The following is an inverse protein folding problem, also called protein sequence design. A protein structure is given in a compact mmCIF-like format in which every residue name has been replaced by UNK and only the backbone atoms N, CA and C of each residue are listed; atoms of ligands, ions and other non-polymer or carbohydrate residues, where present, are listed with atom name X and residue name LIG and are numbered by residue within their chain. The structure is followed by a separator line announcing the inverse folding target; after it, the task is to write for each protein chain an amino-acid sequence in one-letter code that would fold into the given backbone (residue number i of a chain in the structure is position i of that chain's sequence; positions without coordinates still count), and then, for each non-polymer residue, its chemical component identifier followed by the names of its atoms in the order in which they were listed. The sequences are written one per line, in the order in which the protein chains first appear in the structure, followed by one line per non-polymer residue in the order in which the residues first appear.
data_IF_559600188592
#
_entry.id   IF_559600188592
#
_cell.length_a   1.000
_cell.length_b   1.000
_cell.length_c   1.000
_cell.angle_alpha   90.00
_cell.angle_beta   90.00
_cell.angle_gamma   90.00
#
_symmetry.space_group_name_H-M   'P 1'
#
loop_
_entity.id
_entity.type
_entity.pdbx_description
1 polymer ?
#
# COMPACT_ATOMS: atom_id res chain seq x y z
N UNK A 1 -14.96 -6.73 12.62
CA UNK A 1 -14.45 -6.44 10.85
C UNK A 1 -13.09 -5.66 11.19
N UNK A 2 -12.11 -6.98 11.10
CA UNK A 2 -10.76 -6.76 10.93
C UNK A 2 -9.92 -5.88 9.50
N UNK A 3 -9.47 -4.61 10.01
CA UNK A 3 -9.08 -4.02 9.08
C UNK A 3 -7.51 -4.27 8.93
N UNK A 4 -7.19 -5.21 8.70
CA UNK A 4 -5.62 -5.95 7.97
C UNK A 4 -5.83 -5.22 6.77
N UNK A 5 -4.85 -4.74 6.70
CA UNK A 5 -4.12 -4.40 5.56
C UNK A 5 -2.68 -3.75 5.55
N UNK A 6 -2.50 -2.88 3.74
CA UNK A 6 -2.00 -2.21 3.66
C UNK A 6 -2.13 -0.57 3.10
N UNK A 7 -2.45 0.65 3.84
CA UNK A 7 -2.52 1.78 3.41
C UNK A 7 -2.26 2.82 4.04
N UNK A 8 -2.59 4.35 2.74
CA UNK A 8 -1.66 5.37 3.51
C UNK A 8 -3.42 6.13 3.28
N UNK A 9 -3.30 6.90 3.64
CA UNK A 9 -3.99 7.89 4.54
C UNK A 9 -4.25 9.27 3.93
N UNK A 10 -5.37 10.03 3.01
CA UNK A 10 -5.11 11.41 3.47
C UNK A 10 -6.51 11.74 3.56
N UNK A 11 -6.59 12.93 4.22
CA UNK A 11 -5.59 13.69 4.75
C UNK A 11 -4.95 13.09 6.13
N UNK A 12 -6.61 12.21 6.67
CA UNK A 12 -6.88 11.81 7.63
C UNK A 12 -6.50 10.12 7.49
N UNK A 13 -6.25 9.38 9.25
CA UNK A 13 -6.38 8.12 9.16
C UNK A 13 -7.71 7.36 8.63
N UNK A 14 -7.83 6.19 7.91
CA UNK A 14 -9.12 5.85 7.66
C UNK A 14 -10.17 6.95 6.76
N UNK A 15 -9.34 7.23 5.24
CA UNK A 15 -10.63 7.69 4.16
C UNK A 15 -11.22 6.91 4.12
N UNK A 16 -12.58 8.10 3.57
CA UNK A 16 -13.72 7.35 3.67
C UNK A 16 -13.68 6.53 2.77
N UNK A 17 -13.23 6.21 1.79
CA UNK A 17 -12.52 4.64 0.87
C UNK A 17 -12.29 3.53 0.99
N UNK A 18 -11.69 3.53 2.17
CA UNK A 18 -11.33 2.37 2.91
C UNK A 18 -11.90 0.91 2.37
N UNK A 19 -13.27 1.04 2.26
CA UNK A 19 -14.32 0.13 1.65
C UNK A 19 -14.77 -0.42 0.57
N UNK A 20 -14.31 1.05 -0.13
CA UNK A 20 -14.94 0.83 -1.97
C UNK A 20 -14.08 -0.06 -2.90
N UNK A 21 -14.20 -0.35 -3.85
CA UNK A 21 -13.41 -1.02 -4.69
C UNK A 21 -11.95 -0.17 -5.18
N UNK A 22 -11.23 -0.50 -5.34
CA UNK A 22 -10.17 -0.29 -5.98
C UNK A 22 -9.71 -0.57 -7.85
N UNK A 23 -9.05 -0.33 -8.16
CA UNK A 23 -8.85 -0.36 -9.62
C UNK A 23 -7.47 -0.91 -9.70
N UNK A 24 -7.41 -1.92 -10.26
CA UNK A 24 -5.81 -2.71 -10.34
C UNK A 24 -5.56 -2.79 -11.73
N UNK A 25 -4.30 -3.36 -11.97
CA UNK A 25 -3.61 -4.08 -12.87
C UNK A 25 -2.54 -4.58 -12.65
N UNK A 26 -1.91 -5.06 -13.65
CA UNK A 26 -0.80 -6.27 -13.18
C UNK A 26 0.32 -6.43 -14.22
N UNK A 27 1.69 -6.60 -14.16
CA UNK A 27 2.62 -6.48 -15.02
C UNK A 27 3.57 -7.60 -14.11
N UNK A 28 4.17 -8.58 -15.44
CA UNK A 28 4.73 -9.27 -15.04
C UNK A 28 6.47 -8.55 -16.15
N UNK A 29 7.59 -8.25 -15.38
CA UNK A 29 8.72 -7.39 -15.65
C UNK A 29 9.68 -7.79 -16.36
N UNK A 30 10.26 -7.41 -16.74
CA UNK A 30 11.96 -8.47 -17.75
C UNK A 30 12.55 -9.17 -16.65
N UNK A 31 13.23 -8.58 -15.78
CA UNK A 31 13.65 -9.89 -14.39
C UNK A 31 12.60 -10.57 -13.78
N UNK A 32 11.76 -11.11 -14.44
CA UNK A 32 10.83 -11.95 -13.97
C UNK A 32 9.96 -11.67 -12.43
N UNK A 33 9.99 -10.56 -12.09
CA UNK A 33 9.22 -10.24 -11.00
C UNK A 33 7.90 -10.05 -11.25
N UNK A 34 7.15 -9.87 -10.61
CA UNK A 34 5.43 -9.36 -10.87
C UNK A 34 4.87 -8.01 -9.93
N UNK A 35 4.03 -7.52 -10.45
CA UNK A 35 3.69 -5.78 -9.67
C UNK A 35 2.15 -6.36 -10.37
N UNK A 36 1.32 -6.04 -8.69
CA UNK A 36 0.27 -5.54 -8.81
C UNK A 36 0.42 -4.04 -8.63
N UNK A 37 -0.54 -3.24 -8.94
CA UNK A 37 -0.71 -2.08 -9.04
C UNK A 37 -2.06 -1.77 -8.67
N UNK A 38 -2.76 -1.13 -7.56
CA UNK A 38 -4.01 -0.78 -7.21
C UNK A 38 -3.77 0.66 -7.09
N UNK A 39 -4.67 1.49 -7.21
CA UNK A 39 -5.07 2.73 -7.20
C UNK A 39 -6.33 3.30 -7.33
N UNK A 40 -6.87 4.09 -6.91
CA UNK A 40 -8.02 4.80 -5.98
C UNK A 40 -7.79 6.50 -6.46
N UNK A 41 -8.80 7.27 -6.67
CA UNK A 41 -9.10 8.99 -6.47
C UNK A 41 -9.65 8.96 -5.23
N UNK A 42 -9.36 9.27 -4.06
CA UNK A 42 -10.15 9.66 -3.05
C UNK A 42 -11.30 10.74 -2.90
N UNK A 43 -12.91 10.62 -3.24
CA UNK A 43 -13.78 11.68 -4.01
C UNK A 43 -13.79 12.79 -2.99
N UNK A 44 -13.54 12.53 -1.64
CA UNK A 44 -13.77 13.92 -0.87
C UNK A 44 -12.97 14.74 -0.99
N UNK A 45 -11.60 14.51 -0.79
CA UNK A 45 -10.02 15.49 -0.66
C UNK A 45 -9.61 15.46 -2.15
N UNK A 46 -10.11 14.69 -3.21
CA UNK A 46 -9.54 14.21 -4.47
C UNK A 46 -8.60 14.58 -5.02
N UNK A 47 -7.32 13.78 -3.76
CA UNK A 47 -6.18 13.06 -3.93
C UNK A 47 -5.98 11.80 -4.39
N UNK A 48 -4.84 11.45 -5.31
CA UNK A 48 -4.98 9.95 -5.72
C UNK A 48 -3.69 9.36 -5.29
N UNK A 49 -3.67 8.11 -4.98
CA UNK A 49 -3.17 7.38 -4.34
C UNK A 49 -2.58 5.99 -5.59
N UNK A 50 -1.03 5.65 -5.77
CA UNK A 50 -1.45 4.38 -6.01
C UNK A 50 -0.30 3.63 -5.19
N UNK A 51 -0.66 2.21 -4.93
CA UNK A 51 -0.06 1.10 -4.41
C UNK A 51 0.50 0.06 -4.97
N UNK A 52 1.87 -0.25 -5.25
CA UNK A 52 2.40 -1.37 -6.03
C UNK A 52 2.72 -2.29 -5.31
N UNK A 53 2.56 -3.60 -4.95
CA UNK A 53 2.76 -4.47 -4.23
C UNK A 53 3.70 -5.65 -5.83
N UNK A 54 4.70 -5.69 -5.46
CA UNK A 54 5.91 -6.55 -6.30
C UNK A 54 7.05 -7.86 -5.41
N UNK A 55 6.50 -9.01 -6.45
CA UNK A 55 7.15 -10.44 -5.79
C UNK A 55 8.47 -10.53 -6.80
N UNK A 56 9.45 -11.10 -6.30
CA UNK A 56 10.07 -11.34 -7.06
C UNK A 56 10.72 -13.25 -7.13
N UNK A 57 11.12 -13.39 -7.92
CA UNK A 57 10.94 -14.76 -8.15
C UNK A 57 11.83 -15.70 -7.16
N UNK A 58 13.31 -15.14 -7.05
CA UNK A 58 14.21 -15.14 -5.89
C UNK A 58 14.71 -14.31 -4.61
N UNK A 59 13.62 -14.19 -4.14
CA UNK A 59 13.36 -13.12 -3.16
C UNK A 59 12.33 -13.91 -2.01
N UNK A 60 12.72 -13.79 -0.73
CA UNK A 60 12.18 -13.89 0.57
C UNK A 60 11.09 -13.09 1.14
N UNK A 61 10.91 -11.93 0.07
CA UNK A 61 10.11 -10.41 0.52
C UNK A 61 9.06 -9.50 -0.19
N UNK A 62 8.34 -9.00 -0.11
CA UNK A 62 7.42 -7.72 -0.81
C UNK A 62 8.06 -6.72 -0.83
N UNK A 63 8.17 -6.37 -1.72
CA UNK A 63 8.35 -4.88 -2.06
C UNK A 63 7.17 -3.99 -2.73
N UNK A 64 6.87 -3.14 -1.67
CA UNK A 64 5.92 -2.15 -1.37
C UNK A 64 6.44 -0.87 -2.32
N UNK A 65 5.74 -0.07 -2.73
CA UNK A 65 5.51 1.35 -3.50
C UNK A 65 4.58 1.63 -3.46
N UNK A 66 4.44 3.28 -2.97
CA UNK A 66 3.74 4.05 -3.86
C UNK A 66 3.84 5.44 -3.82
N UNK A 67 3.34 6.05 -4.97
CA UNK A 67 3.18 6.98 -5.35
C UNK A 67 1.93 8.00 -5.16
N UNK A 68 1.71 9.40 -4.60
CA UNK A 68 1.03 10.19 -4.09
C UNK A 68 0.95 11.33 -4.68
N UNK A 69 -0.66 11.21 -5.59
CA UNK A 69 -0.59 13.03 -6.47
C UNK A 69 -1.70 13.87 -5.68
N UNK A 70 -1.43 14.76 -5.14
CA UNK A 70 -2.00 16.19 -5.05
C UNK A 70 -2.47 16.52 -6.08
N UNK A 71 -4.08 16.10 -6.40
CA UNK A 71 -5.03 16.47 -7.25
C UNK A 71 -5.63 18.28 -7.18
N UNK A 72 -5.20 19.00 -6.07
CA UNK A 72 -5.78 20.15 -5.70
C UNK A 72 -4.35 21.12 -5.49
N UNK A 73 -5.10 22.56 -5.44
CA UNK A 73 -4.18 23.50 -5.26
C UNK A 73 -3.79 23.91 -4.35
N UNK A 74 -3.99 22.93 -3.06
CA UNK A 74 -3.60 23.25 -1.52
C UNK A 74 -2.97 22.44 -1.05
N UNK A 75 -1.81 22.45 -0.25
CA UNK A 75 -1.19 21.52 0.36
C UNK A 75 -2.04 20.39 1.13
N UNK A 76 -1.33 19.19 0.90
CA UNK A 76 -2.73 17.65 1.66
C UNK A 76 -1.59 17.27 2.59
N UNK A 77 -1.67 16.91 3.68
CA UNK A 77 -0.73 15.84 4.67
C UNK A 77 -1.43 14.33 3.94
N UNK A 78 -0.55 13.40 4.50
CA UNK A 78 -0.75 12.53 4.35
C UNK A 78 -0.36 11.69 5.56
N UNK A 79 -0.69 10.18 5.71
CA UNK A 79 -0.08 9.27 6.82
C UNK A 79 -0.21 8.01 6.04
N UNK A 80 1.16 7.40 6.38
CA UNK A 80 1.46 6.07 5.72
C UNK A 80 1.09 4.72 7.45
N UNK A 81 0.28 4.02 7.05
CA UNK A 81 1.38 2.94 7.69
C UNK A 81 0.67 1.57 6.91
N UNK A 82 1.53 0.40 7.40
CA UNK A 82 0.91 -1.01 7.04
C UNK A 82 0.69 -1.77 8.05
N UNK A 83 -0.52 -2.56 8.30
CA UNK A 83 -0.53 -3.42 9.36
C UNK A 83 -1.00 -4.75 8.42
N UNK A 84 0.31 -5.55 8.13
CA UNK A 84 -0.04 -7.01 7.51
C UNK A 84 -0.46 -7.82 8.53
N UNK A 85 -0.97 -8.53 8.37
CA UNK A 85 -1.21 -9.91 9.11
C UNK A 85 -0.81 -11.34 8.47
N UNK A 86 0.04 -11.83 9.34
CA UNK A 86 1.12 -12.81 9.21
C UNK A 86 0.56 -14.30 9.77
N UNK A 87 0.73 -15.25 9.86
CA UNK A 87 0.26 -16.51 10.47
C UNK A 87 1.56 -16.68 11.05
N UNK A 88 1.58 -16.69 12.86
CA UNK A 88 2.37 -16.51 13.49
C UNK A 88 3.08 -18.01 14.19
N UNK A 89 4.01 -18.85 14.93
CA UNK A 89 4.49 -19.41 15.62
C UNK A 89 5.56 -19.19 16.80
N UNK A 90 6.27 -20.12 17.81
CA UNK A 90 6.60 -19.97 18.47
C UNK A 90 8.30 -19.75 17.77
N UNK A 91 8.20 -20.15 16.87
CA UNK A 91 9.54 -19.72 15.75
C UNK A 91 9.51 -18.04 15.41
N UNK A 92 8.73 -17.60 15.11
CA UNK A 92 8.29 -16.27 14.91
C UNK A 92 8.85 -15.43 15.83
N UNK A 93 9.93 -14.09 14.87
CA UNK A 93 10.57 -13.54 15.53
C UNK A 93 10.55 -11.90 14.82
N UNK A 94 10.69 -10.67 16.03
CA UNK A 94 10.43 -9.58 15.18
C UNK A 94 12.06 -9.42 14.83
N UNK A 95 12.41 -8.43 13.69
CA UNK A 95 13.29 -7.90 13.75
C UNK A 95 13.38 -6.45 13.11
N UNK A 96 13.70 -5.47 13.96
CA UNK A 96 13.95 -4.25 13.35
C UNK A 96 15.29 -3.80 12.85
N UNK A 97 15.54 -2.90 12.12
CA UNK A 97 16.84 -2.35 11.62
C UNK A 97 17.35 -1.58 12.89
N UNK A 98 18.66 -1.47 12.68
CA UNK A 98 19.36 -0.50 13.75
C UNK A 98 19.51 0.59 13.47
N UNK A 99 19.16 1.64 14.28
CA UNK A 99 18.94 3.37 14.19
C UNK A 99 20.68 3.80 14.32
#
# INVERSE_FOLDING_TARGET
MDLWGIEFNWPQHHRPSTFDPVEYTYAENEDGSATVWMGEIENMFRTEGVLGVTLYPDKAYIELSAKLYNRTKMPQTFLWWANPAVAVNDDTISVFPEV
#
